data_IF_277727371769
#
_entry.id   IF_277727371769
#
_cell.length_a   1.000
_cell.length_b   1.000
_cell.length_c   1.000
_cell.angle_alpha   90.00
_cell.angle_beta   90.00
_cell.angle_gamma   90.00
#
_symmetry.space_group_name_H-M   'P 1'
#
loop_
_entity.id
_entity.type
_entity.pdbx_description
1 polymer ?
#
# COMPACT_ATOMS: atom_id res chain seq x y z
N UNK A 1 20.14 52.18 -17.24
CA UNK A 1 20.41 51.21 -16.25
C UNK A 1 19.39 50.14 -16.29
N UNK A 2 19.40 48.98 -16.89
CA UNK A 2 17.69 48.21 -16.32
C UNK A 2 17.74 47.80 -15.12
N UNK A 3 16.78 47.87 -14.16
CA UNK A 3 16.93 47.30 -12.59
C UNK A 3 16.31 45.58 -13.02
N UNK A 4 17.63 44.88 -12.87
CA UNK A 4 17.03 43.35 -12.62
C UNK A 4 16.29 43.11 -11.41
N UNK A 5 14.30 43.04 -12.07
CA UNK A 5 13.82 42.36 -10.54
C UNK A 5 14.02 40.93 -9.92
N UNK A 6 14.32 40.96 -8.91
CA UNK A 6 14.53 39.89 -8.59
C UNK A 6 13.55 38.50 -8.73
N UNK A 7 14.00 37.32 -9.25
CA UNK A 7 13.16 35.83 -9.69
C UNK A 7 12.26 35.74 -8.22
N UNK A 8 11.41 35.54 -8.20
CA UNK A 8 10.44 34.74 -6.86
C UNK A 8 11.42 33.88 -6.36
N UNK A 9 11.88 33.98 -4.97
CA UNK A 9 12.83 32.70 -4.41
C UNK A 9 10.90 32.44 -3.80
N UNK A 10 10.54 31.22 -4.61
CA UNK A 10 9.79 30.56 -3.69
C UNK A 10 10.91 29.39 -2.46
N UNK A 11 10.29 29.19 -1.63
CA UNK A 11 10.90 28.43 -0.65
C UNK A 11 10.88 27.07 -0.99
N UNK A 12 12.15 26.47 -1.22
CA UNK A 12 12.23 24.90 -1.69
C UNK A 12 11.07 24.14 -0.45
N UNK A 13 10.52 23.65 -0.87
CA UNK A 13 9.69 22.54 0.17
C UNK A 13 10.07 20.89 -0.21
N UNK A 14 10.52 19.96 0.93
CA UNK A 14 10.23 18.97 0.65
C UNK A 14 9.40 17.69 0.33
N UNK A 15 8.31 18.14 0.71
CA UNK A 15 6.77 17.83 0.62
C UNK A 15 6.55 17.78 -0.45
N UNK A 16 6.51 18.48 -1.86
CA UNK A 16 6.19 18.34 -3.23
C UNK A 16 6.62 16.92 -3.84
N UNK A 17 8.07 16.52 -3.15
CA UNK A 17 8.58 15.52 -3.45
C UNK A 17 8.23 14.21 -2.80
N UNK A 18 7.42 14.35 -1.87
CA UNK A 18 7.12 13.56 -1.00
C UNK A 18 8.50 12.91 -0.03
N UNK A 19 9.05 13.86 0.31
CA UNK A 19 10.10 13.85 1.20
C UNK A 19 10.28 14.36 2.77
N UNK A 20 10.39 13.48 3.91
CA UNK A 20 10.38 14.35 5.35
C UNK A 20 11.86 14.68 5.51
N UNK A 21 11.74 15.81 6.23
CA UNK A 21 13.00 16.42 7.08
C UNK A 21 13.51 15.23 8.27
N UNK A 22 12.55 14.41 8.60
CA UNK A 22 12.63 13.80 9.80
C UNK A 22 13.34 12.12 9.16
N UNK A 23 12.57 12.03 8.23
CA UNK A 23 12.31 10.31 8.14
C UNK A 23 13.25 9.99 6.51
N UNK A 24 13.49 11.11 5.50
CA UNK A 24 13.62 10.82 4.25
C UNK A 24 12.36 10.22 3.35
N UNK A 25 12.61 9.03 2.87
CA UNK A 25 11.47 8.61 1.83
C UNK A 25 10.63 8.00 2.98
N UNK A 26 11.05 7.88 4.13
CA UNK A 26 10.16 6.89 5.00
C UNK A 26 8.72 7.98 5.02
N UNK A 27 7.46 6.75 5.06
CA UNK A 27 6.45 7.43 4.90
C UNK A 27 6.23 8.04 6.76
N UNK A 28 6.08 9.57 7.32
CA UNK A 28 5.94 9.35 8.51
C UNK A 28 4.38 9.03 8.56
N UNK A 29 4.50 8.23 9.79
CA UNK A 29 3.49 8.00 10.69
C UNK A 29 2.04 8.08 9.64
N UNK A 30 2.50 6.14 9.16
CA UNK A 30 2.15 5.38 8.31
C UNK A 30 0.04 4.72 9.12
N UNK A 31 -0.65 4.78 8.31
CA UNK A 31 -1.67 4.36 8.83
C UNK A 31 -1.63 2.83 8.89
N UNK A 32 -2.42 2.68 10.37
CA UNK A 32 -2.56 1.43 10.95
C UNK A 32 -3.83 0.60 10.11
N UNK A 33 -4.77 1.10 10.42
CA UNK A 33 -5.95 1.26 10.05
C UNK A 33 -6.47 1.74 8.50
N UNK A 34 -7.52 1.12 7.55
CA UNK A 34 -8.10 1.50 6.45
C UNK A 34 -9.77 1.91 7.34
N UNK A 35 -10.41 2.77 6.33
CA UNK A 35 -11.41 2.73 7.02
C UNK A 35 -12.86 1.58 6.94
N UNK A 36 -13.92 1.18 7.65
CA UNK A 36 -14.44 0.32 8.10
C UNK A 36 -14.96 -0.56 6.81
N UNK A 37 -15.00 0.26 5.76
CA UNK A 37 -15.48 -0.51 4.34
C UNK A 37 -14.28 -1.10 3.88
N UNK A 38 -13.16 -0.88 3.84
CA UNK A 38 -11.84 -1.69 3.59
C UNK A 38 -11.36 -2.85 4.67
N UNK A 39 -12.11 -3.40 5.37
CA UNK A 39 -11.45 -4.32 6.72
C UNK A 39 -11.33 -5.87 6.11
N UNK A 40 -12.27 -6.29 5.02
CA UNK A 40 -12.08 -7.21 4.09
C UNK A 40 -10.34 -7.38 3.46
N UNK A 41 -9.87 -6.28 3.13
CA UNK A 41 -8.63 -6.41 2.98
C UNK A 41 -7.91 -6.58 3.70
N UNK A 42 -7.91 -5.67 4.91
CA UNK A 42 -7.03 -5.42 6.53
C UNK A 42 -7.11 -7.09 6.78
N UNK A 43 -8.33 -7.60 7.15
CA UNK A 43 -8.48 -8.85 7.53
C UNK A 43 -7.46 -9.82 6.90
N UNK A 44 -7.43 -10.24 5.60
CA UNK A 44 -6.53 -10.74 4.75
C UNK A 44 -5.40 -10.99 4.93
N UNK A 45 -4.51 -9.25 4.78
CA UNK A 45 -3.51 -9.05 5.01
C UNK A 45 -2.93 -9.29 6.22
N UNK A 46 -3.65 -8.92 7.71
CA UNK A 46 -3.21 -9.26 9.45
C UNK A 46 -3.02 -10.58 9.07
N UNK A 47 -3.94 -11.48 8.77
CA UNK A 47 -4.14 -13.18 9.02
C UNK A 47 -3.43 -14.19 7.96
N UNK A 48 -2.54 -13.03 6.88
CA UNK A 48 -2.00 -14.02 5.68
C UNK A 48 -1.09 -14.91 5.82
N UNK A 49 -0.41 -15.07 7.62
CA UNK A 49 0.53 -15.77 7.57
C UNK A 49 -0.22 -17.29 7.65
N UNK A 50 -1.02 -17.41 9.10
CA UNK A 50 -1.71 -18.15 8.95
C UNK A 50 -2.88 -18.34 7.83
N UNK A 51 -3.03 -17.90 7.24
CA UNK A 51 -4.02 -18.20 5.81
C UNK A 51 -3.08 -19.18 5.35
N UNK A 52 -1.89 -18.50 4.89
CA UNK A 52 -1.02 -19.22 3.73
C UNK A 52 -0.45 -20.76 4.35
N UNK A 53 -0.19 -20.62 5.65
CA UNK A 53 0.19 -21.91 6.51
C UNK A 53 -0.83 -22.92 6.28
N UNK A 54 -2.23 -22.45 6.66
CA UNK A 54 -3.09 -23.59 6.65
C UNK A 54 -3.71 -23.32 5.10
N UNK A 55 -3.03 -23.45 4.00
CA UNK A 55 -3.78 -23.40 2.45
C UNK A 55 -5.25 -22.50 1.97
N UNK A 56 -5.52 -21.93 3.22
CA UNK A 56 -7.00 -21.48 3.18
C UNK A 56 -6.68 -20.09 2.73
N UNK A 57 -5.70 -19.13 2.46
CA UNK A 57 -5.73 -17.91 1.56
C UNK A 57 -6.67 -17.70 0.52
N UNK A 58 -6.16 -18.64 -0.93
CA UNK A 58 -6.91 -18.90 -1.79
C UNK A 58 -8.04 -18.44 -1.94
N UNK A 59 -8.43 -19.64 -0.84
CA UNK A 59 -9.97 -19.81 -1.06
C UNK A 59 -10.60 -18.40 -0.18
N UNK A 60 -10.04 -17.74 0.52
CA UNK A 60 -10.94 -16.79 1.18
C UNK A 60 -10.54 -15.00 0.74
N UNK A 61 -9.76 -15.38 -0.52
CA UNK A 61 -9.70 -14.45 -1.50
C UNK A 61 -11.13 -14.51 -2.16
N UNK A 62 -11.27 -15.77 -2.56
CA UNK A 62 -12.67 -15.52 -3.74
C UNK A 62 -14.07 -15.71 -3.30
N UNK A 63 -14.19 -15.48 -1.71
CA UNK A 63 -15.17 -15.11 -0.94
C UNK A 63 -15.12 -13.78 -0.66
N UNK A 64 -13.82 -12.90 -0.87
CA UNK A 64 -13.44 -11.32 -0.68
C UNK A 64 -14.89 -10.89 -1.64
N UNK A 65 -15.57 -10.06 -1.13
CA UNK A 65 -16.80 -8.54 -2.01
C UNK A 65 -14.88 -7.82 -2.67
N UNK A 66 -15.39 -7.63 -4.32
CA UNK A 66 -14.86 -6.57 -5.18
C UNK A 66 -14.90 -5.29 -4.34
N UNK A 67 -14.49 -4.28 -3.70
CA UNK A 67 -14.12 -3.13 -2.98
C UNK A 67 -13.49 -2.16 -3.97
N UNK A 68 -14.42 -1.13 -4.03
CA UNK A 68 -14.33 0.41 -4.69
C UNK A 68 -13.09 1.26 -3.88
N UNK A 69 -11.74 0.93 -4.90
CA UNK A 69 -10.91 1.69 -4.33
C UNK A 69 -11.04 3.34 -4.46
N UNK A 70 -12.14 3.71 -4.79
CA UNK A 70 -12.72 5.06 -5.39
C UNK A 70 -12.71 5.77 -3.86
N UNK A 71 -12.91 5.39 -2.91
CA UNK A 71 -13.38 5.84 -1.58
C UNK A 71 -12.46 6.27 -0.63
N UNK A 72 -11.04 6.02 -0.87
CA UNK A 72 -9.32 5.92 -0.34
C UNK A 72 -9.26 7.51 -1.01
N UNK A 73 -9.19 8.39 0.43
CA UNK A 73 -9.00 9.72 -0.02
C UNK A 73 -7.80 10.42 -0.25
N UNK A 74 -6.53 9.71 0.84
CA UNK A 74 -5.86 10.11 1.55
C UNK A 74 -3.99 9.82 0.37
N UNK A 75 -3.27 10.03 0.84
CA UNK A 75 -2.08 9.21 0.12
C UNK A 75 -1.94 8.31 1.23
N UNK A 76 -1.73 8.42 2.83
CA UNK A 76 -1.86 7.28 3.32
C UNK A 76 -2.89 6.02 3.27
N UNK A 77 -3.82 6.40 2.96
CA UNK A 77 -4.70 5.43 2.72
C UNK A 77 -4.38 4.85 1.76
N UNK A 78 -3.99 5.48 0.61
CA UNK A 78 -3.54 4.39 -0.71
C UNK A 78 -2.60 4.02 -0.57
N UNK A 79 -1.37 4.16 0.51
CA UNK A 79 -0.49 3.44 0.60
C UNK A 79 -0.45 2.01 1.64
N UNK A 80 -1.82 2.64 2.66
CA UNK A 80 -1.89 1.17 3.40
C UNK A 80 -2.82 0.33 2.46
N UNK A 81 -3.44 0.76 1.79
CA UNK A 81 -4.32 -0.18 0.65
C UNK A 81 -3.31 -0.71 -0.23
N UNK A 82 -2.33 -0.48 -0.65
CA UNK A 82 -1.25 -1.06 -1.68
C UNK A 82 -0.43 -2.00 -1.05
N UNK A 83 -0.19 -1.67 0.39
CA UNK A 83 0.80 -2.81 1.01
C UNK A 83 -0.24 -4.21 1.56
N UNK A 84 -1.73 -3.08 1.87
CA UNK A 84 -2.51 -4.89 1.99
C UNK A 84 -2.51 -5.57 1.20
N UNK A 85 -3.18 -5.13 -0.22
CA UNK A 85 -2.99 -5.80 -1.12
C UNK A 85 -2.40 -6.12 -1.79
N UNK A 86 -0.83 -5.73 -1.38
CA UNK A 86 0.12 -6.39 -2.71
C UNK A 86 0.84 -7.76 -1.70
N UNK A 87 0.81 -7.44 -0.06
CA UNK A 87 0.70 -8.86 0.90
C UNK A 87 -0.03 -10.19 0.81
N UNK A 88 -1.66 -9.14 0.22
CA UNK A 88 -2.39 -10.29 -0.46
C UNK A 88 -2.15 -11.40 -1.56
N UNK A 89 -1.62 -10.30 -2.62
CA UNK A 89 -1.23 -10.97 -3.59
C UNK A 89 -0.19 -11.84 -3.81
N UNK A 90 0.84 -11.59 -2.50
CA UNK A 90 1.84 -11.99 -2.69
C UNK A 90 1.72 -13.54 -2.04
N UNK A 91 0.82 -13.95 -0.81
CA UNK A 91 0.47 -14.68 -0.32
C UNK A 91 -0.65 -15.57 -1.09
N UNK A 92 -0.95 -14.79 -1.99
CA UNK A 92 -2.08 -15.85 -3.28
C UNK A 92 -1.28 -16.34 -4.45
N UNK A 93 -0.62 -15.85 -4.77
CA UNK A 93 0.48 -16.36 -5.31
C UNK A 93 1.04 -17.38 -5.05
N UNK A 94 2.19 -17.48 -4.00
CA UNK A 94 3.15 -18.12 -3.59
C UNK A 94 2.70 -19.04 -2.32
N UNK A 95 1.32 -18.86 -2.09
CA UNK A 95 0.68 -20.36 -1.39
C UNK A 95 1.26 -21.55 -1.16
N UNK A 96 1.15 -22.22 -2.90
CA UNK A 96 1.98 -23.55 -2.65
C UNK A 96 3.48 -23.81 -3.29
N UNK A 97 4.31 -22.60 -2.66
CA UNK A 97 5.69 -22.33 -3.14
C UNK A 97 5.92 -22.42 -4.63
N UNK A 98 6.87 -22.53 -5.13
CA UNK A 98 7.45 -22.42 -6.31
C UNK A 98 6.65 -23.48 -7.56
N UNK A 99 5.88 -24.33 -6.93
CA UNK A 99 5.33 -25.51 -7.62
C UNK A 99 3.99 -25.45 -7.63
N UNK A 100 3.33 -24.47 -7.15
CA UNK A 100 2.06 -24.29 -7.08
C UNK A 100 1.39 -23.41 -7.33
N UNK A 101 2.24 -22.38 -8.26
CA UNK A 101 2.04 -20.73 -8.54
C UNK A 101 0.85 -20.64 -8.87
N UNK A 102 0.23 -19.65 -8.52
CA UNK A 102 -0.80 -19.39 -9.12
C UNK A 102 -0.69 -18.12 -10.29
N UNK A 103 -1.10 -18.61 -11.61
CA UNK A 103 -0.72 -17.38 -12.69
C UNK A 103 -2.36 -16.31 -13.07
N UNK A 104 -3.14 -16.50 -12.06
CA UNK A 104 -4.18 -15.55 -12.35
C UNK A 104 -4.73 -15.08 -11.16
N UNK A 105 -4.31 -13.93 -10.96
CA UNK A 105 -5.21 -13.19 -9.55
C UNK A 105 -6.97 -13.02 -10.04
N UNK A 106 -8.02 -13.20 -8.98
CA UNK A 106 -9.23 -12.95 -9.07
C UNK A 106 -9.59 -11.70 -8.96
N UNK A 107 -10.44 -11.13 -10.15
CA UNK A 107 -10.88 -9.84 -10.45
C UNK A 107 -10.82 -9.03 -9.17
N UNK A 108 -11.52 -9.51 -8.16
CA UNK A 108 -12.02 -8.92 -6.83
C UNK A 108 -10.83 -8.64 -6.00
N UNK A 109 -9.30 -9.00 -6.26
CA UNK A 109 -8.55 -8.80 -5.65
C UNK A 109 -7.66 -7.03 -7.06
N UNK A 110 -7.41 -8.20 -8.03
CA UNK A 110 -6.92 -7.98 -9.14
C UNK A 110 -6.87 -6.21 -9.48
N UNK A 111 -8.44 -6.09 -9.54
CA UNK A 111 -9.04 -4.87 -9.82
C UNK A 111 -8.35 -3.48 -9.53
N UNK A 112 -9.15 -3.65 -7.64
CA UNK A 112 -8.80 -2.59 -6.76
C UNK A 112 -7.07 -2.63 -6.72
N UNK A 113 -6.38 -3.61 -6.77
CA UNK A 113 -4.86 -3.52 -6.35
C UNK A 113 -4.13 -2.43 -8.03
N UNK A 114 -4.95 -2.69 -9.26
CA UNK A 114 -4.45 -2.10 -10.41
C UNK A 114 -4.62 -0.37 -9.93
N UNK A 115 -6.04 -0.41 -9.53
CA UNK A 115 -6.44 0.86 -8.99
C UNK A 115 -5.60 1.98 -8.37
N UNK A 116 -5.34 1.36 -7.43
CA UNK A 116 -4.50 2.04 -6.31
C UNK A 116 -3.47 2.11 -6.68
N UNK A 117 -2.20 0.98 -7.54
CA UNK A 117 -1.62 1.04 -8.14
C UNK A 117 -1.29 2.22 -9.31
N UNK A 118 -1.85 2.48 -10.11
CA UNK A 118 -2.82 3.59 -10.96
C UNK A 118 -2.22 4.66 -9.67
N UNK A 119 -3.14 5.03 -9.08
CA UNK A 119 -3.24 6.47 -8.41
C UNK A 119 -2.13 6.49 -7.61
N UNK A 120 -1.01 5.68 -7.31
CA UNK A 120 0.17 6.14 -6.46
C UNK A 120 1.40 5.98 -7.64
N UNK A 121 1.03 6.16 -9.31
CA UNK A 121 2.61 5.47 -9.50
C UNK A 121 3.26 4.38 -9.51
N UNK A 122 2.61 3.23 -8.94
CA UNK A 122 3.13 2.30 -8.60
C UNK A 122 2.76 1.08 -9.29
N UNK A 123 3.88 0.37 -9.28
CA UNK A 123 3.39 -1.61 -10.13
C UNK A 123 2.41 -1.98 -9.34
N UNK A 124 1.40 -2.75 -9.41
CA UNK A 124 0.66 -3.71 -9.06
C UNK A 124 1.90 -5.19 -8.17
N UNK A 125 2.39 -4.76 -8.07
CA UNK A 125 3.49 -5.93 -7.50
C UNK A 125 4.43 -5.52 -5.82
N UNK A 126 4.37 -6.12 -4.89
CA UNK A 126 4.74 -5.69 -3.90
C UNK A 126 6.17 -5.03 -4.04
N UNK A 127 6.39 -4.00 -3.37
CA UNK A 127 7.64 -2.79 -3.55
C UNK A 127 8.10 -2.90 -2.42
N UNK A 128 9.37 -2.62 -2.40
CA UNK A 128 10.61 -1.35 -1.95
C UNK A 128 9.69 -0.40 -0.57
N UNK A 129 8.73 0.70 -1.07
CA UNK A 129 7.75 1.48 -0.97
C UNK A 129 6.82 1.23 0.19
N UNK A 130 6.39 -0.05 -0.57
CA UNK A 130 4.97 -0.47 0.85
C UNK A 130 5.94 -1.40 1.85
N UNK A 131 6.54 -2.20 1.38
CA UNK A 131 7.46 -3.40 2.51
C UNK A 131 8.25 -3.09 3.45
N UNK A 132 8.58 -1.98 3.24
CA UNK A 132 9.69 -1.18 3.93
C UNK A 132 9.23 0.16 5.09
N UNK A 133 8.97 1.17 3.15
CA UNK A 133 8.78 2.76 3.43
C UNK A 133 7.33 2.96 4.19
N UNK A 134 6.58 1.93 3.95
CA UNK A 134 5.18 2.10 4.74
C UNK A 134 4.57 1.67 5.95
N UNK A 135 5.69 0.44 5.85
CA UNK A 135 5.05 -0.82 7.14
C UNK A 135 5.72 -0.89 8.35
N UNK A 136 5.71 0.03 9.20
CA UNK A 136 6.12 0.84 10.29
C UNK A 136 5.53 1.47 11.34
N UNK A 137 5.57 1.36 12.69
CA UNK A 137 5.05 1.86 13.41
C UNK A 137 5.84 1.86 14.92
N UNK A 138 5.71 3.17 15.71
CA UNK A 138 6.62 3.63 16.64
C UNK A 138 5.69 2.60 17.72
N UNK A 139 6.59 1.95 18.47
CA UNK A 139 5.99 0.85 19.31
C UNK A 139 5.18 1.92 20.77
N UNK A 140 6.02 2.86 20.90
CA UNK A 140 5.48 3.88 21.84
C UNK A 140 5.52 5.57 21.03
N UNK A 141 4.58 5.82 21.15
CA UNK A 141 4.51 7.38 20.53
C UNK A 141 5.72 8.31 21.07
N UNK A 142 5.72 8.37 22.71
CA UNK A 142 6.48 9.06 23.36
C UNK A 142 8.30 8.98 22.95
N UNK A 143 8.56 7.35 22.64
CA UNK A 143 9.96 6.93 22.55
C UNK A 143 10.06 5.49 23.77
#
# INVERSE_FOLDING_TARGET
MASSTPDPQWPFSLDRYCVSEDYGFILPEPLAELPPYYQPWMDLARHATDLIHTHTLRSRVHQMPQLDASFLQSHRELRLAHLALSVVTMGYVWQEGENGTAKVLPRNLAVPYWEVSQRLGLPPILTHADGVLANWRKRDREG
#
